data_IF_782190747380
#
_entry.id   IF_782190747380
#
_cell.length_a   1.000
_cell.length_b   1.000
_cell.length_c   1.000
_cell.angle_alpha   90.00
_cell.angle_beta   90.00
_cell.angle_gamma   90.00
#
_symmetry.space_group_name_H-M   'P 1'
#
loop_
_entity.id
_entity.type
_entity.pdbx_description
1 polymer ?
#
# COMPACT_ATOMS: atom_id res chain seq x y z
N UNK A 1 12.41 -1.37 13.75
CA UNK A 1 11.52 -2.92 13.65
C UNK A 1 11.06 -2.70 12.12
N UNK A 2 10.83 -4.29 12.17
CA UNK A 2 10.68 -4.62 10.65
C UNK A 2 9.12 -5.28 11.08
N UNK A 3 8.06 -5.18 10.10
CA UNK A 3 6.55 -5.71 10.28
C UNK A 3 6.58 -6.29 9.12
N UNK A 4 6.39 -7.55 9.30
CA UNK A 4 5.71 -8.18 7.49
C UNK A 4 3.89 -9.06 8.35
N UNK A 5 3.08 -8.14 7.88
CA UNK A 5 1.31 -8.62 8.19
C UNK A 5 1.65 -8.85 9.80
N UNK A 6 1.00 -7.60 10.09
CA UNK A 6 0.96 -7.07 11.85
C UNK A 6 0.44 -6.18 11.63
N UNK A 7 -0.06 -5.95 13.01
CA UNK A 7 -0.76 -4.05 13.77
C UNK A 7 0.49 -3.47 14.13
N UNK A 8 0.79 -2.33 13.79
CA UNK A 8 1.60 -1.46 13.94
C UNK A 8 1.08 -0.15 14.04
N UNK A 9 1.83 0.25 15.59
CA UNK A 9 1.40 0.93 16.48
C UNK A 9 2.53 2.29 17.04
N UNK A 10 4.08 1.77 16.25
CA UNK A 10 4.75 2.82 16.71
C UNK A 10 5.40 3.52 15.48
N UNK A 11 6.02 4.54 15.65
CA UNK A 11 6.73 5.10 14.48
C UNK A 11 8.15 4.31 14.42
N UNK A 12 8.76 5.21 12.97
CA UNK A 12 9.06 4.56 12.64
C UNK A 12 9.97 2.98 12.25
N UNK A 13 8.49 2.27 12.00
CA UNK A 13 8.41 1.32 11.74
C UNK A 13 8.33 0.90 10.48
N UNK A 14 9.76 0.14 9.81
CA UNK A 14 9.41 -0.43 8.51
C UNK A 14 8.52 -1.33 8.01
N UNK A 15 7.78 -1.48 7.06
CA UNK A 15 6.74 -2.15 6.87
C UNK A 15 8.06 -2.83 5.43
N UNK A 16 7.78 -4.46 5.67
CA UNK A 16 8.27 -5.04 4.08
C UNK A 16 7.86 -6.84 4.15
N UNK A 17 8.11 -6.66 2.94
CA UNK A 17 7.29 -8.04 2.47
C UNK A 17 7.79 -9.51 3.15
N UNK A 18 7.34 -10.87 3.05
CA UNK A 18 7.38 -11.68 4.01
C UNK A 18 8.97 -12.07 3.52
N UNK A 19 9.39 -11.96 2.61
CA UNK A 19 10.66 -12.59 1.54
C UNK A 19 11.94 -11.85 2.10
N UNK A 20 11.53 -10.35 2.64
CA UNK A 20 12.39 -9.00 2.43
C UNK A 20 14.04 -9.64 3.17
N UNK A 21 15.08 -9.52 2.37
CA UNK A 21 15.12 -8.94 1.33
C UNK A 21 14.83 -9.08 -0.82
N UNK A 22 14.34 -10.48 -0.32
CA UNK A 22 14.10 -10.96 -1.29
C UNK A 22 12.60 -10.30 -2.46
N UNK A 23 12.08 -10.60 -3.24
CA UNK A 23 11.29 -10.10 -3.86
C UNK A 23 10.05 -11.47 -3.52
N UNK A 24 8.87 -11.08 -3.72
CA UNK A 24 8.07 -12.21 -2.73
C UNK A 24 7.18 -12.48 -3.75
N UNK A 25 7.00 -13.23 -3.92
CA UNK A 25 6.36 -14.49 -4.88
C UNK A 25 4.96 -15.05 -4.02
N UNK A 26 3.57 -14.97 -3.95
CA UNK A 26 2.46 -15.53 -3.35
C UNK A 26 2.50 -16.94 -3.72
N UNK A 27 2.14 -17.90 -2.91
CA UNK A 27 2.10 -19.65 -3.32
C UNK A 27 0.89 -19.35 -3.85
N UNK A 28 -0.28 -18.56 -3.81
CA UNK A 28 -1.47 -18.86 -4.56
C UNK A 28 -1.74 -17.75 -4.82
N UNK A 29 -2.98 -17.17 -5.86
CA UNK A 29 -2.95 -16.17 -6.68
C UNK A 29 -4.62 -16.42 -6.58
N UNK A 30 -5.45 -15.21 -6.58
CA UNK A 30 -4.81 -14.11 -5.77
C UNK A 30 -4.65 -14.07 -4.08
N UNK A 31 -3.58 -13.02 -3.63
CA UNK A 31 -3.34 -13.15 -2.37
C UNK A 31 -2.81 -11.55 -1.90
N UNK A 32 -3.14 -11.25 -1.04
CA UNK A 32 -2.98 -10.05 -0.27
C UNK A 32 -2.14 -9.97 1.24
N UNK A 33 -1.69 -9.07 1.36
CA UNK A 33 -1.03 -9.06 2.24
C UNK A 33 -1.52 -7.89 2.98
N UNK A 34 -2.03 -7.87 4.63
CA UNK A 34 -2.42 -6.93 5.28
C UNK A 34 -1.94 -6.17 6.77
N UNK A 35 -1.75 -5.17 6.65
CA UNK A 35 -0.45 -4.35 7.04
C UNK A 35 -1.69 -3.51 8.20
N UNK A 36 -1.80 -3.63 9.42
CA UNK A 36 -2.83 -2.81 9.95
C UNK A 36 -2.10 -1.81 11.25
N UNK A 37 -2.99 -0.58 10.79
CA UNK A 37 -1.38 0.89 11.08
C UNK A 37 -2.68 1.38 11.98
N UNK A 38 -2.47 1.25 13.72
CA UNK A 38 -3.06 2.01 15.13
C UNK A 38 -2.52 2.97 14.90
N UNK A 39 -3.28 4.23 15.52
CA UNK A 39 -2.65 5.15 16.35
C UNK A 39 -2.12 4.71 17.56
N UNK A 40 -0.93 5.54 18.51
CA UNK A 40 -0.27 5.25 19.15
C UNK A 40 -1.07 5.83 20.28
N UNK A 41 -1.60 7.40 19.93
CA UNK A 41 -2.36 8.04 20.75
C UNK A 41 -3.41 8.78 20.18
N UNK A 42 -4.11 9.57 20.99
CA UNK A 42 -5.52 9.98 20.25
C UNK A 42 -5.20 11.82 19.36
N UNK A 43 -3.94 11.51 19.69
CA UNK A 43 -3.65 13.22 19.47
C UNK A 43 -2.94 13.00 18.11
N UNK A 44 -2.77 11.81 17.35
CA UNK A 44 -1.99 11.65 16.36
C UNK A 44 -3.44 11.41 15.15
N UNK A 45 -2.72 12.61 14.28
CA UNK A 45 -4.47 12.94 13.34
C UNK A 45 -3.60 12.36 11.85
N UNK A 46 -2.15 11.98 11.92
CA UNK A 46 -1.37 11.80 10.23
C UNK A 46 -1.03 10.55 10.12
N UNK A 47 -0.50 10.30 9.14
CA UNK A 47 0.42 9.09 8.99
C UNK A 47 0.98 9.16 7.87
N UNK A 48 2.33 9.15 7.64
CA UNK A 48 3.42 8.92 6.90
C UNK A 48 4.00 8.13 6.41
N UNK A 49 3.90 7.85 4.93
CA UNK A 49 4.29 6.61 4.48
C UNK A 49 5.43 6.46 3.58
N UNK A 50 6.97 6.65 3.53
CA UNK A 50 8.22 6.93 3.16
C UNK A 50 8.32 5.57 2.12
N UNK A 51 8.70 5.33 0.67
CA UNK A 51 9.01 3.93 0.11
C UNK A 51 10.21 4.02 -0.08
N UNK A 52 10.97 3.67 1.01
CA UNK A 52 12.32 3.72 0.85
C UNK A 52 12.93 2.27 -0.52
N UNK A 53 11.58 1.28 -0.68
CA UNK A 53 12.40 0.21 -1.89
C UNK A 53 10.16 -0.06 -1.84
N UNK A 54 9.52 0.36 -3.30
CA UNK A 54 8.66 0.15 -3.19
C UNK A 54 8.52 0.13 -5.05
N UNK A 55 8.63 -1.60 -5.31
CA UNK A 55 8.22 -2.24 -6.69
C UNK A 55 7.36 -3.18 -6.98
N UNK A 56 6.35 -2.51 -7.60
CA UNK A 56 4.91 -3.53 -7.94
C UNK A 56 4.89 -3.37 -9.33
N UNK A 57 4.37 -4.36 -9.98
CA UNK A 57 4.31 -4.39 -11.49
C UNK A 57 3.61 -3.08 -12.38
N UNK A 58 4.13 -2.89 -13.22
CA UNK A 58 3.63 -1.37 -13.92
C UNK A 58 2.38 -1.39 -14.06
N UNK A 59 1.52 -0.64 -13.81
CA UNK A 59 0.58 -0.12 -14.64
C UNK A 59 0.16 -0.43 -16.55
N UNK A 60 -1.03 -0.38 -16.57
CA UNK A 60 -1.25 -0.51 -17.85
C UNK A 60 -1.34 0.65 -18.34
N UNK A 61 -0.49 0.04 -19.86
CA UNK A 61 -0.26 0.97 -20.81
C UNK A 61 -0.93 0.87 -22.33
N UNK A 62 -1.86 0.03 -22.29
CA UNK A 62 -3.03 0.02 -22.93
C UNK A 62 -4.04 2.16 -22.91
N UNK A 63 -4.42 2.10 -24.61
CA UNK A 63 -4.81 3.51 -24.31
C UNK A 63 -6.24 3.73 -23.58
N UNK A 64 -7.14 2.42 -23.75
CA UNK A 64 -8.22 2.89 -22.82
C UNK A 64 -8.31 2.95 -21.36
N UNK A 65 -6.98 2.11 -20.83
CA UNK A 65 -6.43 1.23 -19.32
C UNK A 65 -5.34 1.76 -19.04
N UNK A 66 -5.02 3.09 -19.75
CA UNK A 66 -3.61 3.46 -18.72
C UNK A 66 -3.34 3.74 -17.57
N UNK A 67 -2.48 3.66 -16.69
CA UNK A 67 -2.29 4.21 -15.57
C UNK A 67 -2.84 2.92 -14.90
N UNK A 68 -4.15 2.12 -14.81
CA UNK A 68 -4.52 1.29 -13.96
C UNK A 68 -3.81 -0.01 -13.68
N UNK A 69 -3.64 -0.13 -12.21
CA UNK A 69 -3.26 -1.12 -11.65
C UNK A 69 -3.93 -2.82 -12.35
N UNK A 70 -3.63 -3.54 -12.89
CA UNK A 70 -4.22 -4.55 -12.82
C UNK A 70 -3.95 -5.92 -12.30
N UNK A 71 -2.39 -6.26 -11.77
CA UNK A 71 -1.44 -7.05 -11.08
C UNK A 71 -1.19 -7.00 -9.70
N UNK A 72 -0.33 -6.10 -9.56
CA UNK A 72 -0.15 -5.85 -8.43
C UNK A 72 -0.89 -4.64 -7.83
N UNK A 73 -1.28 -4.05 -6.19
CA UNK A 73 -1.45 -3.22 -5.88
C UNK A 73 -1.47 -2.78 -4.71
N UNK A 74 -1.17 -1.50 -4.44
CA UNK A 74 -1.28 -1.15 -2.96
C UNK A 74 -1.98 0.00 -2.79
N UNK A 75 -3.21 -0.68 -1.59
CA UNK A 75 -4.23 -0.21 -1.31
C UNK A 75 -4.48 0.52 0.18
N UNK A 76 -5.33 1.74 0.34
CA UNK A 76 -4.97 2.05 1.79
C UNK A 76 -6.61 2.11 2.23
N UNK A 77 -6.65 1.80 3.14
CA UNK A 77 -8.40 1.73 3.59
C UNK A 77 -8.27 2.26 5.01
N UNK A 78 -9.71 2.85 5.42
CA UNK A 78 -10.04 2.89 6.98
C UNK A 78 -11.42 2.30 7.15
N UNK A 79 -11.20 2.26 8.31
CA UNK A 79 -12.53 1.37 9.09
C UNK A 79 -13.79 1.89 8.33
N UNK A 80 -13.81 3.47 8.07
CA UNK A 80 -14.90 4.00 7.85
C UNK A 80 -15.32 4.11 5.92
N UNK A 81 -14.13 3.55 5.62
CA UNK A 81 -14.43 3.64 3.97
C UNK A 81 -13.92 2.63 3.50
N UNK A 82 -14.45 2.20 2.91
CA UNK A 82 -14.45 0.48 1.88
C UNK A 82 -13.52 0.73 0.23
N UNK A 83 -12.72 0.48 -0.02
CA UNK A 83 -12.25 0.77 -1.07
C UNK A 83 -13.10 0.21 -2.42
N UNK A 84 -13.42 1.21 -3.30
CA UNK A 84 -14.13 0.73 -3.96
C UNK A 84 -13.13 0.78 -4.96
N UNK A 85 -13.18 -0.42 -6.34
CA UNK A 85 -11.89 -0.41 -7.13
C UNK A 85 -12.08 0.82 -8.56
N UNK A 86 -13.67 0.93 -8.28
CA UNK A 86 -13.77 1.29 -9.98
C UNK A 86 -14.22 2.94 -10.33
N UNK A 87 -14.33 3.68 -8.82
CA UNK A 87 -14.90 5.20 -8.69
C UNK A 87 -14.31 6.23 -8.42
N UNK A 88 -12.94 6.66 -9.17
CA UNK A 88 -12.61 7.98 -8.68
C UNK A 88 -13.39 8.89 -7.86
N UNK A 89 -13.85 8.98 -6.93
CA UNK A 89 -14.83 9.55 -5.66
C UNK A 89 -13.80 10.24 -4.93
N UNK A 90 -13.96 11.85 -5.21
CA UNK A 90 -12.84 12.51 -4.09
C UNK A 90 -13.36 12.21 -2.86
N UNK A 91 -11.87 11.92 -2.58
CA UNK A 91 -12.20 11.11 -0.60
C UNK A 91 -11.72 9.83 -0.48
N UNK A 92 -11.38 9.18 -1.99
CA UNK A 92 -10.92 7.62 -1.68
C UNK A 92 -9.34 7.89 -1.72
N UNK A 93 -8.60 6.86 -1.43
CA UNK A 93 -6.88 6.90 -1.39
C UNK A 93 -6.95 6.25 -3.19
N UNK A 94 -5.85 6.75 -3.52
CA UNK A 94 -5.37 6.26 -4.98
C UNK A 94 -4.55 4.77 -4.59
N UNK A 95 -5.10 3.67 -5.78
CA UNK A 95 -4.14 2.74 -5.79
C UNK A 95 -2.89 3.21 -6.36
N UNK A 96 -1.96 2.51 -5.85
CA UNK A 96 -0.69 2.45 -5.87
C UNK A 96 0.20 0.99 -6.70
N UNK A 97 0.76 1.19 -8.30
CA UNK A 97 1.25 0.16 -8.56
C UNK A 97 2.36 0.56 -9.02
N UNK A 98 3.53 0.00 -10.13
CA UNK A 98 4.56 0.54 -10.53
C UNK A 98 5.55 0.64 -9.78
N UNK A 99 6.52 1.65 -9.65
CA UNK A 99 7.81 1.95 -9.19
C UNK A 99 7.56 3.10 -8.18
N UNK A 100 7.53 3.35 -6.65
CA UNK A 100 7.38 4.36 -6.80
C UNK A 100 9.46 4.74 -5.49
N UNK A 101 9.83 3.83 -5.56
CA UNK A 101 10.82 4.36 -4.67
C UNK A 101 11.47 6.27 -4.38
N UNK A 102 11.55 5.87 -3.33
CA UNK A 102 12.04 7.85 -2.96
C UNK A 102 10.92 8.76 -2.57
N UNK A 103 9.54 8.03 -3.14
CA UNK A 103 8.81 9.04 -2.60
C UNK A 103 7.79 8.82 -1.68
N UNK A 104 6.93 9.93 -1.10
CA UNK A 104 5.79 9.42 0.06
C UNK A 104 4.69 10.22 0.19
N UNK A 105 3.80 9.52 0.81
CA UNK A 105 2.17 9.78 1.21
C UNK A 105 2.16 10.14 2.39
N UNK A 106 1.03 11.04 2.75
CA UNK A 106 0.77 11.44 3.80
C UNK A 106 -0.90 11.46 3.58
N UNK A 107 -1.39 10.42 5.15
CA UNK A 107 -2.57 10.15 4.74
C UNK A 107 -3.48 10.68 6.34
#
# INVERSE_FOLDING_TARGET
MYASASTISQNLTYIVNPSYPANYVPSSTPSTLTYTVNKCSTDICRIRLDYDLFVLTAPLAAATTQGQCSTDVMTLATTAQTVVPTTTTYGQYPYLCGTNTGYHCEY
#
